data_IF_447633959021
#
_entry.id   IF_447633959021
#
_cell.length_a   1.000
_cell.length_b   1.000
_cell.length_c   1.000
_cell.angle_alpha   90.00
_cell.angle_beta   90.00
_cell.angle_gamma   90.00
#
_symmetry.space_group_name_H-M   'P 1'
#
loop_
_entity.id
_entity.type
_entity.pdbx_description
1 polymer ?
#
# COMPACT_ATOMS: atom_id res chain seq x y z
N UNK A 1 17.01 -5.27 19.38
CA UNK A 1 16.23 -3.10 19.10
C UNK A 1 15.21 -3.17 20.16
N UNK A 2 15.42 -2.14 20.50
CA UNK A 2 14.19 -1.38 21.25
C UNK A 2 13.62 0.10 20.55
N UNK A 3 12.57 0.58 20.91
CA UNK A 3 12.23 1.84 20.27
C UNK A 3 13.23 2.80 19.98
N UNK A 4 13.80 3.40 21.37
CA UNK A 4 15.08 4.54 21.04
C UNK A 4 15.60 4.61 19.98
N UNK A 5 16.27 3.07 19.81
CA UNK A 5 17.16 2.68 18.76
C UNK A 5 16.72 2.27 17.43
N UNK A 6 15.44 2.31 17.03
CA UNK A 6 14.81 2.23 16.06
C UNK A 6 14.75 3.93 15.60
N UNK A 7 14.39 4.88 16.13
CA UNK A 7 14.08 6.04 16.01
C UNK A 7 15.73 6.71 15.34
N UNK A 8 15.49 7.34 14.19
CA UNK A 8 16.59 7.98 13.44
C UNK A 8 17.04 7.11 12.29
N UNK A 9 16.43 5.73 12.26
CA UNK A 9 16.86 4.85 11.19
C UNK A 9 16.01 5.07 9.91
N UNK A 10 16.81 5.12 8.93
CA UNK A 10 15.55 4.93 7.26
C UNK A 10 15.22 3.42 6.94
N UNK A 11 14.07 3.65 6.75
CA UNK A 11 13.01 2.83 6.00
C UNK A 11 13.87 1.83 4.78
N UNK A 12 14.11 0.94 4.38
CA UNK A 12 14.77 0.49 3.25
C UNK A 12 13.78 -0.57 2.59
N UNK A 13 12.77 -0.91 3.56
CA UNK A 13 11.76 -1.84 2.72
C UNK A 13 10.66 -1.94 3.70
N UNK A 14 9.27 -2.53 3.22
CA UNK A 14 8.57 -2.74 3.95
C UNK A 14 7.43 -4.24 3.45
N UNK A 15 8.00 -5.08 4.04
CA UNK A 15 7.32 -6.53 3.65
C UNK A 15 6.06 -7.00 3.99
N UNK A 16 4.53 -7.51 3.88
CA UNK A 16 4.06 -7.55 4.14
C UNK A 16 3.86 -8.97 3.85
N UNK A 17 3.36 -10.34 4.83
CA UNK A 17 2.88 -11.15 4.40
C UNK A 17 0.88 -11.36 5.03
N UNK A 18 0.05 -11.84 4.21
CA UNK A 18 -1.11 -11.87 4.26
C UNK A 18 -1.84 -13.44 4.48
N UNK A 19 -2.61 -13.80 5.06
CA UNK A 19 -3.53 -14.98 4.84
C UNK A 19 -4.78 -14.44 4.70
N UNK A 20 -5.51 -14.88 3.72
CA UNK A 20 -6.65 -14.52 3.99
C UNK A 20 -7.87 -15.89 3.97
N UNK A 21 -8.97 -15.72 5.02
CA UNK A 21 -9.56 -16.89 5.18
C UNK A 21 -11.05 -16.44 5.24
N UNK A 22 -11.73 -17.07 4.19
CA UNK A 22 -12.73 -17.14 3.67
C UNK A 22 -14.47 -17.39 5.02
N UNK A 23 -14.62 -16.52 5.15
CA UNK A 23 -15.57 -16.30 6.50
C UNK A 23 -14.68 -16.50 7.46
N UNK A 24 -13.49 -15.98 7.65
CA UNK A 24 -12.89 -15.71 8.80
C UNK A 24 -12.54 -14.36 9.11
N UNK A 25 -11.35 -14.14 10.12
CA UNK A 25 -10.53 -13.54 9.93
C UNK A 25 -9.35 -13.06 8.79
N UNK A 26 -8.79 -12.64 8.36
CA UNK A 26 -7.69 -11.82 7.72
C UNK A 26 -6.68 -11.97 8.23
N UNK A 27 -5.96 -12.57 7.81
CA UNK A 27 -4.26 -12.16 8.92
C UNK A 27 -3.38 -11.34 8.11
N UNK A 28 -2.69 -10.51 8.97
CA UNK A 28 -1.65 -10.30 8.46
C UNK A 28 -0.33 -9.91 8.95
N UNK A 29 1.05 -9.77 8.59
CA UNK A 29 2.18 -9.57 9.60
C UNK A 29 3.11 -8.40 8.90
N UNK A 30 3.63 -7.24 9.47
CA UNK A 30 4.07 -6.29 8.60
C UNK A 30 5.53 -5.84 8.84
N UNK A 31 6.53 -6.26 8.46
CA UNK A 31 7.77 -6.12 8.70
C UNK A 31 8.56 -5.12 8.10
N UNK A 32 9.34 -4.30 9.24
CA UNK A 32 10.18 -3.43 8.37
C UNK A 32 11.52 -3.60 8.24
N UNK A 33 11.83 -3.17 7.07
CA UNK A 33 13.75 -3.45 6.89
C UNK A 33 14.26 -1.95 6.97
N UNK A 34 15.28 -1.92 8.02
CA UNK A 34 16.09 -0.79 8.14
C UNK A 34 17.02 -0.51 6.96
N UNK A 35 17.96 0.94 6.97
CA UNK A 35 19.07 1.05 6.60
C UNK A 35 20.68 -0.06 7.11
N UNK A 36 20.53 -0.38 8.49
CA UNK A 36 21.18 -1.02 8.78
C UNK A 36 20.93 -3.09 8.59
N UNK A 37 20.16 -2.93 7.63
CA UNK A 37 19.24 -4.37 7.31
C UNK A 37 18.93 -4.95 8.76
N UNK A 38 18.09 -4.53 9.60
CA UNK A 38 17.86 -5.22 10.53
C UNK A 38 16.02 -5.44 10.16
N UNK A 39 15.59 -6.69 10.20
CA UNK A 39 13.85 -6.52 10.54
C UNK A 39 13.10 -6.06 11.44
N UNK A 40 11.97 -5.47 11.68
CA UNK A 40 11.68 -5.07 12.90
C UNK A 40 10.44 -5.20 12.74
N UNK A 41 9.33 -5.75 13.87
CA UNK A 41 7.97 -5.27 13.54
C UNK A 41 7.34 -3.91 14.40
N UNK A 42 5.96 -3.27 14.35
CA UNK A 42 5.76 -2.82 15.08
C UNK A 42 5.24 -2.85 16.04
N UNK A 43 5.85 -1.80 17.38
CA UNK A 43 5.69 -2.40 18.77
C UNK A 43 4.17 -2.04 19.24
N UNK A 44 4.31 -2.95 20.25
CA UNK A 44 2.45 -2.89 21.25
C UNK A 44 2.60 -1.38 22.32
N UNK A 45 3.85 -1.64 22.38
CA UNK A 45 3.93 -0.34 23.82
C UNK A 45 5.44 0.29 23.97
N UNK A 46 5.42 1.57 24.27
CA UNK A 46 6.77 2.31 24.38
C UNK A 46 7.75 1.27 24.82
N UNK A 47 7.55 0.65 25.95
CA UNK A 47 8.63 -0.01 26.60
C UNK A 47 8.70 -1.67 25.79
N UNK A 48 8.48 -2.12 24.95
CA UNK A 48 8.67 -2.95 24.05
C UNK A 48 10.38 -3.07 23.75
N UNK A 49 10.94 -4.32 24.56
CA UNK A 49 12.20 -5.02 23.73
C UNK A 49 12.22 -5.89 22.71
N UNK A 50 12.97 -5.99 22.59
CA UNK A 50 13.07 -6.62 21.46
C UNK A 50 12.49 -7.14 20.14
N UNK A 51 12.58 -6.24 19.47
CA UNK A 51 11.55 -5.51 18.22
C UNK A 51 12.28 -6.42 16.85
N UNK A 52 13.41 -6.56 16.95
CA UNK A 52 13.98 -7.41 15.92
C UNK A 52 13.46 -9.00 15.69
N UNK A 53 12.52 -9.07 14.32
CA UNK A 53 11.88 -10.02 13.96
C UNK A 53 12.27 -11.25 13.06
N UNK A 54 12.34 -12.13 12.76
CA UNK A 54 12.25 -12.86 11.76
C UNK A 54 11.13 -12.75 10.30
N UNK A 55 11.53 -12.50 9.39
CA UNK A 55 10.69 -12.37 8.10
C UNK A 55 10.16 -13.57 8.18
N UNK A 56 8.95 -13.65 7.68
CA UNK A 56 7.85 -14.86 7.31
C UNK A 56 8.13 -15.09 5.96
N UNK A 57 8.22 -16.54 5.78
CA UNK A 57 8.23 -16.71 4.36
C UNK A 57 6.89 -16.55 3.32
N UNK A 58 7.34 -16.25 2.20
CA UNK A 58 6.43 -15.47 1.52
C UNK A 58 6.26 -14.26 1.45
N UNK A 59 6.49 -13.04 2.43
CA UNK A 59 6.40 -12.28 2.64
C UNK A 59 6.38 -11.36 1.34
N UNK A 60 5.87 -10.53 0.88
CA UNK A 60 6.30 -9.67 -0.49
C UNK A 60 6.93 -7.79 0.17
N UNK A 61 7.33 -7.22 -0.63
CA UNK A 61 7.99 -6.26 -0.60
C UNK A 61 6.60 -5.25 -1.37
N UNK A 62 6.52 -3.76 -0.35
CA UNK A 62 5.59 -3.25 -0.59
C UNK A 62 6.16 -2.40 -1.71
N UNK A 63 7.55 -1.93 -2.08
CA UNK A 63 8.04 -1.31 -3.16
C UNK A 63 9.07 -2.04 -4.42
N UNK A 64 8.20 -3.22 -4.23
CA UNK A 64 8.84 -4.74 -5.17
C UNK A 64 8.09 -3.76 -6.72
N UNK A 65 6.79 -2.91 -6.88
CA UNK A 65 6.49 -2.26 -7.80
C UNK A 65 5.76 -1.01 -7.66
N UNK A 66 6.71 0.16 -8.08
CA UNK A 66 6.22 1.76 -7.50
C UNK A 66 5.67 2.07 -8.80
N UNK A 67 5.20 1.69 -9.49
CA UNK A 67 4.69 2.29 -11.05
C UNK A 67 3.47 2.92 -10.35
N UNK A 68 3.23 3.96 -11.39
CA UNK A 68 1.83 4.84 -11.12
C UNK A 68 1.03 4.04 -11.76
N UNK A 69 -0.65 3.98 -10.87
CA UNK A 69 -1.87 3.29 -11.33
C UNK A 69 -2.17 4.01 -12.01
N UNK A 70 -2.65 2.99 -12.80
CA UNK A 70 -3.20 3.48 -13.90
C UNK A 70 -4.71 3.52 -13.68
N UNK A 71 -5.23 4.93 -13.65
CA UNK A 71 -6.70 5.35 -13.49
C UNK A 71 -7.82 5.21 -14.53
N UNK A 72 -8.62 3.71 -15.16
CA UNK A 72 -9.72 3.78 -15.88
C UNK A 72 -10.75 4.43 -15.59
N UNK A 73 -11.32 6.13 -16.33
CA UNK A 73 -12.29 6.82 -16.14
C UNK A 73 -13.66 5.35 -16.41
N UNK A 74 -14.41 5.27 -15.29
CA UNK A 74 -15.63 4.87 -14.77
C UNK A 74 -16.73 5.62 -16.00
N UNK A 75 -17.22 5.00 -16.82
CA UNK A 75 -18.15 5.40 -17.87
C UNK A 75 -19.43 5.60 -16.69
N UNK A 76 -20.35 7.11 -16.98
CA UNK A 76 -21.51 7.13 -16.32
C UNK A 76 -22.87 5.87 -16.80
N UNK A 77 -22.59 5.32 -17.42
CA UNK A 77 -23.26 3.68 -17.97
C UNK A 77 -23.26 2.43 -17.06
N UNK A 78 -22.31 2.61 -16.09
CA UNK A 78 -22.07 1.25 -15.47
C UNK A 78 -21.67 -0.04 -16.13
N UNK A 79 -21.21 0.44 -16.95
CA UNK A 79 -20.36 -1.31 -18.13
C UNK A 79 -19.02 -0.85 -17.59
N UNK A 80 -18.59 -2.17 -16.94
CA UNK A 80 -17.32 -2.54 -16.76
C UNK A 80 -16.33 -3.01 -17.80
N UNK A 81 -15.32 -2.41 -17.63
CA UNK A 81 -14.30 -2.47 -19.10
C UNK A 81 -14.04 -3.90 -19.51
N UNK A 82 -14.56 -4.39 -18.27
CA UNK A 82 -14.27 -5.94 -18.65
C UNK A 82 -15.31 -6.60 -20.06
N UNK A 83 -16.17 -6.04 -20.16
CA UNK A 83 -17.26 -6.43 -21.10
C UNK A 83 -16.74 -5.78 -22.71
N UNK A 84 -15.41 -4.69 -22.27
CA UNK A 84 -15.14 -3.95 -23.53
C UNK A 84 -13.86 -5.36 -24.20
N UNK A 85 -13.56 -5.53 -22.77
CA UNK A 85 -12.19 -5.98 -23.36
C UNK A 85 -12.64 -7.79 -23.77
N UNK A 86 -13.83 -8.32 -23.18
CA UNK A 86 -14.02 -9.66 -23.83
C UNK A 86 -14.58 -9.48 -25.09
N UNK A 87 -15.76 -8.59 -25.11
CA UNK A 87 -16.04 -8.22 -26.94
C UNK A 87 -14.90 -8.19 -27.86
N UNK A 88 -14.09 -7.58 -27.10
CA UNK A 88 -12.74 -7.83 -28.22
C UNK A 88 -11.90 -9.07 -28.51
N UNK A 89 -12.08 -9.44 -27.72
CA UNK A 89 -10.76 -10.97 -27.68
C UNK A 89 -11.77 -11.75 -27.93
N UNK A 90 -13.60 -11.85 -28.20
CA UNK A 90 -14.01 -12.64 -29.45
C UNK A 90 -13.68 -12.43 -31.02
N UNK A 91 -13.39 -11.06 -31.02
CA UNK A 91 -13.66 -10.40 -32.72
C UNK A 91 -11.97 -10.95 -32.95
N UNK A 92 -10.81 -11.10 -31.91
CA UNK A 92 -9.83 -11.60 -32.24
C UNK A 92 -9.52 -12.81 -32.31
N UNK A 93 -10.35 -13.45 -32.30
CA UNK A 93 -10.48 -15.84 -32.26
C UNK A 93 -10.56 -15.99 -33.47
N UNK A 94 -10.70 -14.82 -34.98
CA UNK A 94 -11.14 -15.62 -36.08
C UNK A 94 -10.26 -15.06 -37.26
N UNK A 95 -9.33 -14.28 -36.99
CA UNK A 95 -8.27 -13.94 -37.96
C UNK A 95 -7.19 -14.19 -37.85
N UNK A 96 -6.28 -15.28 -37.36
CA UNK A 96 -5.14 -15.92 -37.43
C UNK A 96 -4.97 -16.59 -38.89
N UNK A 97 -6.18 -16.63 -39.89
CA UNK A 97 -5.78 -17.55 -40.78
C UNK A 97 -6.44 -16.71 -42.09
N UNK A 98 -5.29 -15.62 -42.35
CA UNK A 98 -5.12 -15.05 -44.02
C UNK A 98 -4.78 -14.20 -44.70
N UNK A 99 -3.34 -13.96 -44.65
CA UNK A 99 -3.29 -13.24 -46.24
C UNK A 99 -2.17 -11.63 -46.07
N UNK A 100 -1.02 -11.97 -45.98
CA UNK A 100 -0.14 -10.64 -46.95
C UNK A 100 -0.55 -9.99 -48.29
N UNK A 101 -0.64 -8.76 -48.19
CA UNK A 101 -0.79 -7.89 -49.39
C UNK A 101 -1.68 -6.74 -49.61
N UNK A 102 -0.68 -5.98 -49.34
CA UNK A 102 -0.72 -4.02 -50.92
C UNK A 102 -1.97 -3.67 -49.94
N UNK A 103 -1.25 -2.07 -49.78
CA UNK A 103 -1.52 -1.20 -50.38
C UNK A 103 -3.44 -0.30 -50.67
N UNK A 104 -3.43 0.62 -49.55
CA UNK A 104 -4.62 1.73 -50.61
C UNK A 104 -5.65 1.23 -50.50
N UNK A 105 -6.88 1.72 -49.62
CA UNK A 105 -7.66 2.91 -49.97
C UNK A 105 -8.29 3.57 -48.78
N UNK A 106 -8.22 4.84 -48.34
CA UNK A 106 -9.21 5.59 -46.90
C UNK A 106 -10.10 4.63 -46.67
N UNK A 107 -10.32 4.71 -45.14
CA UNK A 107 -11.74 4.86 -44.75
C UNK A 107 -11.19 5.77 -43.58
N UNK A 108 -11.80 7.02 -43.16
CA UNK A 108 -12.23 8.35 -42.73
C UNK A 108 -13.33 7.18 -42.00
N UNK A 109 -12.98 6.54 -40.96
CA UNK A 109 -13.67 6.05 -39.64
C UNK A 109 -13.18 7.04 -38.34
N UNK A 110 -14.07 7.86 -38.42
CA UNK A 110 -15.22 8.74 -37.46
C UNK A 110 -13.74 9.05 -36.41
N UNK A 111 -13.95 10.76 -36.03
CA UNK A 111 -13.36 10.78 -34.67
C UNK A 111 -14.95 10.91 -33.66
N UNK A 112 -14.25 9.72 -33.04
CA UNK A 112 -15.44 9.56 -31.90
C UNK A 112 -14.52 8.73 -30.17
N UNK A 113 -12.96 8.67 -30.58
CA UNK A 113 -12.95 7.94 -29.71
C UNK A 113 -11.88 9.02 -29.39
N UNK A 114 -11.47 9.82 -28.78
CA UNK A 114 -10.86 11.06 -27.94
C UNK A 114 -10.08 9.93 -27.11
N UNK A 115 -8.86 9.70 -27.31
CA UNK A 115 -8.14 8.50 -26.92
C UNK A 115 -7.96 8.96 -24.67
N UNK A 116 -8.67 8.29 -24.43
CA UNK A 116 -9.11 8.56 -23.06
C UNK A 116 -7.88 8.68 -22.13
N UNK A 117 -7.24 9.98 -21.95
CA UNK A 117 -5.98 10.01 -21.02
C UNK A 117 -6.24 9.66 -19.91
N UNK A 118 -5.44 8.31 -19.64
CA UNK A 118 -5.29 7.53 -18.81
C UNK A 118 -4.58 8.35 -18.20
N UNK A 119 -5.46 8.66 -16.93
CA UNK A 119 -4.53 9.71 -15.65
C UNK A 119 -4.08 8.46 -14.92
N UNK A 120 -2.30 8.69 -14.97
CA UNK A 120 -1.42 7.79 -13.88
C UNK A 120 -1.75 8.73 -12.29
N UNK A 121 -2.20 8.21 -11.43
CA UNK A 121 -1.84 8.69 -9.98
C UNK A 121 -0.27 8.28 -9.48
N UNK A 122 -0.10 8.93 -8.63
CA UNK A 122 1.11 8.85 -7.69
C UNK A 122 1.01 7.60 -7.04
N UNK A 123 2.32 6.52 -6.99
CA UNK A 123 2.15 5.46 -5.93
C UNK A 123 1.90 6.26 -4.83
N UNK A 124 1.62 6.47 -3.69
CA UNK A 124 1.84 6.73 -2.41
C UNK A 124 2.60 6.13 -1.71
N UNK A 125 2.80 4.93 -1.78
CA UNK A 125 3.79 4.16 -1.30
C UNK A 125 5.35 4.86 -1.52
N UNK A 126 5.98 5.33 -2.60
CA UNK A 126 6.83 5.97 -2.67
C UNK A 126 7.32 7.31 -2.10
N UNK A 127 6.49 7.74 -1.40
CA UNK A 127 6.90 8.75 -0.31
C UNK A 127 7.18 8.20 1.09
N UNK A 128 6.87 6.68 1.26
CA UNK A 128 7.34 6.16 2.71
C UNK A 128 8.96 5.06 2.78
N UNK A 129 9.08 5.25 1.10
CA UNK A 129 10.25 4.36 0.82
C UNK A 129 11.60 5.77 1.45
N UNK A 130 12.61 5.17 1.99
CA UNK A 130 13.85 6.09 2.20
C UNK A 130 13.60 7.30 3.23
N UNK A 131 12.73 7.03 3.97
CA UNK A 131 12.22 7.87 5.16
C UNK A 131 12.55 7.52 5.83
N UNK A 132 12.89 8.61 7.05
CA UNK A 132 13.41 8.32 8.44
C UNK A 132 12.33 8.36 9.37
N UNK A 133 12.31 7.58 10.00
CA UNK A 133 11.46 6.95 11.35
C UNK A 133 12.06 7.97 12.51
N UNK A 134 11.20 9.01 12.71
CA UNK A 134 11.38 10.45 13.88
C UNK A 134 10.93 9.90 15.57
N UNK A 135 9.54 9.70 14.97
CA UNK A 135 9.04 9.68 16.41
C UNK A 135 8.54 8.14 16.64
N UNK A 136 7.50 8.03 17.94
CA UNK A 136 6.35 6.73 18.26
C UNK A 136 5.21 7.24 18.92
N UNK A 137 4.22 6.56 18.64
CA UNK A 137 2.94 7.29 19.04
C UNK A 137 1.91 6.05 19.37
N UNK A 138 1.57 6.32 20.69
CA UNK A 138 1.00 5.04 20.96
C UNK A 138 -0.50 5.86 21.62
N UNK A 139 -1.52 4.94 22.10
CA UNK A 139 -2.70 5.56 23.08
C UNK A 139 -2.73 4.46 24.17
N UNK A 140 -2.73 4.98 25.51
CA UNK A 140 -3.13 4.11 26.81
C UNK A 140 -3.63 2.73 26.53
N UNK A 141 -4.45 3.24 26.27
CA UNK A 141 -6.23 2.04 26.20
C UNK A 141 -6.34 1.30 24.66
N UNK A 142 -5.10 0.94 24.13
CA UNK A 142 -5.41 0.48 22.60
C UNK A 142 -4.96 -0.82 22.68
N UNK A 143 -6.00 -1.68 22.02
CA UNK A 143 -5.68 -3.39 21.87
C UNK A 143 -4.95 -3.35 20.33
N UNK A 144 -4.76 -1.75 19.98
CA UNK A 144 -3.78 -1.63 18.96
C UNK A 144 -2.53 -1.66 18.71
N UNK A 145 -1.66 -2.27 17.89
CA UNK A 145 -0.04 -1.60 17.56
C UNK A 145 -0.02 -0.05 17.72
N UNK A 146 1.32 0.25 18.08
CA UNK A 146 1.53 1.81 17.95
C UNK A 146 1.90 2.31 16.77
N UNK A 147 2.18 3.22 16.54
CA UNK A 147 2.84 3.97 15.47
C UNK A 147 3.92 4.56 14.88
N UNK A 148 4.31 4.49 13.92
CA UNK A 148 5.95 5.22 13.36
C UNK A 148 5.45 6.43 13.04
N UNK A 149 5.72 7.43 13.48
CA UNK A 149 6.24 9.10 12.35
C UNK A 149 7.12 9.43 11.59
N UNK A 150 7.18 9.58 10.36
CA UNK A 150 8.04 9.48 9.38
C UNK A 150 8.45 11.07 9.54
N UNK A 151 9.85 11.27 8.90
CA UNK A 151 10.42 12.73 8.66
C UNK A 151 9.41 13.51 7.40
N UNK A 152 8.60 13.17 6.94
CA UNK A 152 7.87 13.48 5.72
C UNK A 152 6.72 13.98 6.36
N UNK A 153 6.30 13.24 7.93
CA UNK A 153 4.85 13.93 7.79
C UNK A 153 4.05 12.73 8.05
N UNK A 154 4.35 11.36 7.36
CA UNK A 154 3.35 9.95 7.32
C UNK A 154 3.47 9.82 8.66
N UNK A 155 2.48 8.82 8.49
CA UNK A 155 2.27 7.46 9.95
C UNK A 155 2.09 6.49 9.61
N UNK A 156 2.66 5.67 9.90
CA UNK A 156 2.68 3.73 9.65
C UNK A 156 2.45 2.98 10.81
N UNK A 157 1.51 2.24 10.39
CA UNK A 157 1.06 1.12 11.92
C UNK A 157 0.64 -0.24 10.86
N UNK A 158 0.33 -1.24 11.52
CA UNK A 158 -0.13 -2.36 11.52
C UNK A 158 -1.41 -2.75 12.05
N UNK A 159 -2.31 -3.75 10.94
CA UNK A 159 -3.74 -3.99 12.14
C UNK A 159 -3.11 -5.63 11.58
N UNK A 160 -2.96 -6.54 12.38
CA UNK A 160 -2.85 -7.94 12.49
C UNK A 160 -4.03 -9.13 11.71
N UNK A 161 -5.56 -8.18 12.32
CA UNK A 161 -6.65 -8.93 11.83
C UNK A 161 -7.57 -8.28 11.56
N UNK A 162 -8.62 -8.55 10.37
CA UNK A 162 -9.77 -8.27 10.32
C UNK A 162 -10.59 -8.65 9.71
N UNK A 163 -11.90 -8.70 9.65
CA UNK A 163 -13.22 -9.25 9.20
C UNK A 163 -12.76 -9.54 7.54
N UNK A 164 -13.34 -10.67 7.32
CA UNK A 164 -12.57 -11.51 5.69
C UNK A 164 -13.16 -10.47 4.62
N UNK A 165 -12.64 -9.99 3.48
CA UNK A 165 -12.52 -9.14 2.56
C UNK A 165 -12.67 -7.74 2.93
N UNK A 166 -12.40 -7.06 4.26
CA UNK A 166 -12.22 -5.37 3.64
C UNK A 166 -11.14 -5.23 3.63
N UNK A 167 -10.36 -5.96 3.25
CA UNK A 167 -9.02 -5.56 2.84
C UNK A 167 -8.12 -4.53 4.02
N UNK A 168 -8.84 -4.56 5.44
CA UNK A 168 -7.68 -3.87 5.94
C UNK A 168 -6.97 -4.45 6.95
N UNK A 169 -6.43 -5.88 6.85
CA UNK A 169 -5.30 -6.27 7.80
C UNK A 169 -4.50 -6.24 6.89
N UNK A 170 -3.52 -5.98 7.06
CA UNK A 170 -1.60 -5.83 7.18
C UNK A 170 -1.11 -3.81 7.20
N UNK A 171 -0.26 -3.62 5.97
CA UNK A 171 -0.22 -2.15 6.52
C UNK A 171 -0.83 -1.05 6.40
N UNK A 172 -0.94 -0.25 7.06
CA UNK A 172 -1.92 1.16 7.29
C UNK A 172 -1.09 2.75 7.62
N UNK A 173 -1.25 3.40 6.78
CA UNK A 173 -0.73 4.58 6.72
C UNK A 173 -1.85 5.53 6.65
N UNK A 174 -1.59 7.08 7.19
CA UNK A 174 -1.78 7.78 7.15
C UNK A 174 -0.56 9.07 6.50
N UNK A 175 -1.13 9.96 5.42
CA UNK A 175 -0.31 11.29 5.20
C UNK A 175 -0.15 12.18 6.09
N UNK A 176 -0.91 12.35 6.85
CA UNK A 176 0.05 13.26 7.83
C UNK A 176 -0.63 12.98 9.55
N UNK A 177 0.20 14.09 10.26
CA UNK A 177 -0.69 14.07 11.87
C UNK A 177 -1.98 14.46 11.65
N UNK A 178 -2.93 15.30 10.76
CA UNK A 178 -3.84 15.86 10.41
C UNK A 178 -4.72 14.86 10.54
N UNK A 179 -4.44 14.27 9.35
CA UNK A 179 -5.22 13.21 9.33
C UNK A 179 -5.03 11.89 9.89
N UNK A 180 -4.44 11.48 10.49
CA UNK A 180 -4.16 10.39 11.94
C UNK A 180 -5.60 10.85 12.76
N UNK A 181 -4.99 12.29 13.00
CA UNK A 181 -5.81 12.62 14.76
C UNK A 181 -7.36 12.63 14.08
N UNK A 182 -7.90 13.42 12.87
CA UNK A 182 -9.01 13.27 12.48
C UNK A 182 -9.66 11.85 12.77
N UNK A 183 -8.79 10.63 12.49
CA UNK A 183 -9.17 9.38 12.35
C UNK A 183 -9.32 8.55 14.11
N UNK A 184 -8.16 8.58 14.55
CA UNK A 184 -7.71 7.97 15.70
C UNK A 184 -7.77 8.83 17.11
N UNK A 185 -8.37 10.07 16.40
CA UNK A 185 -8.48 11.22 17.86
C UNK A 185 -7.24 11.60 18.34
N UNK A 186 -6.56 12.72 19.61
CA UNK A 186 -5.58 13.53 20.13
C UNK A 186 -4.92 12.86 21.23
N UNK A 187 -5.74 11.94 21.63
CA UNK A 187 -5.70 11.06 23.08
C UNK A 187 -4.25 10.15 23.28
N UNK A 188 -3.30 10.45 22.31
CA UNK A 188 -1.93 9.61 22.19
C UNK A 188 -0.85 10.35 22.58
N UNK A 189 0.18 9.45 23.03
CA UNK A 189 1.35 9.97 23.66
C UNK A 189 2.70 9.45 22.67
N UNK A 190 3.42 10.38 23.05
CA UNK A 190 4.29 10.34 21.80
C UNK A 190 6.02 10.02 23.10
N UNK A 191 6.72 8.97 22.11
CA UNK A 191 7.66 8.74 22.88
C UNK A 191 8.63 10.65 23.27
N UNK A 192 9.13 11.05 22.34
CA UNK A 192 9.66 12.24 22.35
C UNK A 192 9.27 13.19 24.21
N UNK A 193 8.36 12.93 23.77
CA UNK A 193 7.72 13.69 25.32
C UNK A 193 8.18 12.76 26.58
N UNK A 194 8.54 11.65 26.52
CA UNK A 194 8.87 11.07 27.96
C UNK A 194 10.08 11.67 28.46
N UNK A 195 11.05 12.60 27.65
CA UNK A 195 12.44 13.48 27.61
C UNK A 195 12.54 14.12 27.86
N UNK A 196 11.40 14.66 28.71
CA UNK A 196 11.10 16.23 29.15
C UNK A 196 11.13 16.44 30.54
#
# INVERSE_FOLDING_TARGET
>A
MNIEQVIGHTIKDIFVWSKVEFGGLDEADVSIQLDNDKIIGIPWDIESEHLEKVLKKDSKSLFSDLKHIPQHPMNPDEKTIQRVIDAKSESASSFLGRINKVFKFGIEILREHEIYKIKYHDNKLNYLKDQKIIDFLIFDDSDFVGYFELENGYIITEVLMSPHGTGMAGFNYYDSLISFEEQCGKNYRRLKNKSQ
#
